data_IF_718228251058
#
_entry.id   IF_718228251058
#
_cell.length_a   1.000
_cell.length_b   1.000
_cell.length_c   1.000
_cell.angle_alpha   90.00
_cell.angle_beta   90.00
_cell.angle_gamma   90.00
#
_symmetry.space_group_name_H-M   'P 1'
#
loop_
_entity.id
_entity.type
_entity.pdbx_description
1 polymer ?
#
# COMPACT_ATOMS: atom_id res chain seq x y z
N UNK A 1 -26.74 28.48 -52.35
CA UNK A 1 -25.34 28.59 -51.85
C UNK A 1 -25.35 27.24 -50.72
N UNK A 2 -24.82 26.22 -50.57
CA UNK A 2 -24.55 24.74 -50.80
C UNK A 2 -25.23 24.35 -49.57
N UNK A 3 -26.29 23.69 -48.90
CA UNK A 3 -26.65 22.88 -47.70
C UNK A 3 -26.14 21.69 -47.98
N UNK A 4 -25.24 21.15 -48.63
CA UNK A 4 -24.08 20.09 -48.64
C UNK A 4 -23.05 20.27 -47.51
N UNK A 5 -22.77 21.42 -46.91
CA UNK A 5 -21.48 22.08 -46.41
C UNK A 5 -21.53 21.49 -44.98
N UNK A 6 -22.80 21.49 -44.81
CA UNK A 6 -23.31 21.48 -43.00
C UNK A 6 -22.78 19.59 -42.74
N UNK A 7 -23.37 18.83 -43.39
CA UNK A 7 -23.52 17.52 -43.56
C UNK A 7 -22.37 16.64 -42.95
N UNK A 8 -20.50 17.07 -43.64
CA UNK A 8 -19.82 17.07 -43.23
C UNK A 8 -18.60 17.50 -41.97
N UNK A 9 -19.39 18.03 -41.17
CA UNK A 9 -18.70 18.72 -40.14
C UNK A 9 -18.95 18.22 -38.86
N UNK A 10 -20.82 17.57 -38.92
CA UNK A 10 -21.32 16.68 -38.00
C UNK A 10 -20.65 14.90 -38.14
N UNK A 11 -20.71 14.53 -39.02
CA UNK A 11 -20.21 13.38 -39.65
C UNK A 11 -18.20 13.09 -38.81
N UNK A 12 -17.57 14.10 -38.69
CA UNK A 12 -16.39 13.91 -38.36
C UNK A 12 -16.02 13.99 -37.48
N UNK A 13 -17.31 14.53 -36.07
CA UNK A 13 -17.28 14.78 -35.09
C UNK A 13 -17.49 13.41 -34.09
N UNK A 14 -18.06 12.88 -34.66
CA UNK A 14 -18.44 11.57 -33.86
C UNK A 14 -17.79 10.64 -33.50
N UNK A 15 -16.85 10.25 -35.00
CA UNK A 15 -15.58 9.60 -35.39
C UNK A 15 -14.56 10.17 -34.60
N UNK A 16 -14.50 11.19 -34.35
CA UNK A 16 -12.44 11.63 -33.38
C UNK A 16 -13.35 11.84 -32.40
N UNK A 17 -14.55 11.76 -31.36
CA UNK A 17 -14.66 11.62 -30.23
C UNK A 17 -14.37 10.58 -29.64
N UNK A 18 -15.02 9.87 -30.31
CA UNK A 18 -15.03 7.77 -29.57
C UNK A 18 -13.81 7.77 -30.36
N UNK A 19 -12.69 8.33 -30.35
CA UNK A 19 -11.89 7.34 -30.57
C UNK A 19 -10.88 8.29 -29.12
N UNK A 20 -10.97 9.78 -29.14
CA UNK A 20 -10.86 10.16 -27.87
C UNK A 20 -11.08 9.30 -26.20
N UNK A 21 -12.31 9.15 -26.22
CA UNK A 21 -13.02 9.10 -25.59
C UNK A 21 -12.62 7.05 -25.02
N UNK A 22 -12.41 6.66 -25.91
CA UNK A 22 -11.63 5.49 -26.02
C UNK A 22 -10.65 4.93 -25.87
N UNK A 23 -9.48 5.85 -25.55
CA UNK A 23 -8.00 6.40 -25.15
C UNK A 23 -8.43 6.98 -23.37
N UNK A 24 -9.39 8.01 -23.30
CA UNK A 24 -9.07 8.72 -22.39
C UNK A 24 -9.75 6.94 -21.55
N UNK A 25 -10.49 6.15 -21.53
CA UNK A 25 -11.24 5.38 -20.77
C UNK A 25 -9.99 4.13 -20.73
N UNK A 26 -9.36 3.67 -21.64
CA UNK A 26 -7.65 2.93 -21.52
C UNK A 26 -6.88 3.57 -20.59
N UNK A 27 -6.54 4.71 -20.79
CA UNK A 27 -5.88 5.44 -19.53
C UNK A 27 -6.63 5.58 -18.38
N UNK A 28 -7.49 5.53 -17.74
CA UNK A 28 -8.38 5.34 -16.42
C UNK A 28 -8.82 4.20 -16.35
N UNK A 29 -9.13 2.97 -17.18
CA UNK A 29 -8.39 1.74 -16.61
C UNK A 29 -7.78 1.37 -16.02
N UNK A 30 -6.39 1.93 -16.84
CA UNK A 30 -4.96 2.00 -16.47
C UNK A 30 -4.67 2.35 -15.02
N UNK A 31 -5.02 3.36 -14.92
CA UNK A 31 -5.06 4.28 -13.75
C UNK A 31 -5.90 3.17 -12.37
N UNK A 32 -7.32 2.76 -12.53
CA UNK A 32 -7.54 2.57 -11.78
C UNK A 32 -6.81 0.81 -11.70
N UNK A 33 -6.47 0.14 -12.73
CA UNK A 33 -5.91 -0.95 -12.49
C UNK A 33 -4.51 -0.60 -10.75
N UNK A 34 -3.91 0.18 -11.13
CA UNK A 34 -2.53 0.87 -10.62
C UNK A 34 -2.67 0.76 -9.07
N UNK A 35 -4.06 1.99 -9.08
CA UNK A 35 -4.50 2.29 -7.64
C UNK A 35 -5.09 0.98 -7.17
N UNK A 36 -5.83 0.00 -7.58
CA UNK A 36 -6.27 -1.09 -6.96
C UNK A 36 -4.75 -2.04 -6.33
N UNK A 37 -4.06 -2.10 -7.38
CA UNK A 37 -2.33 -2.60 -7.06
C UNK A 37 -1.74 -1.87 -5.65
N UNK A 38 -1.88 -0.95 -5.99
CA UNK A 38 -1.46 0.18 -4.41
C UNK A 38 -2.58 -0.11 -3.32
N UNK A 39 -3.93 0.19 -3.44
CA UNK A 39 -4.62 -0.67 -2.20
C UNK A 39 -4.03 -1.88 -1.33
N UNK A 40 -3.73 -3.25 -2.63
CA UNK A 40 -3.22 -4.48 -2.02
C UNK A 40 -2.33 -4.37 -1.23
N UNK A 41 -1.60 -3.54 -1.49
CA UNK A 41 0.14 -3.65 -1.34
C UNK A 41 0.01 -2.97 0.08
N UNK A 42 -0.60 -1.96 0.37
CA UNK A 42 -0.93 -1.20 1.54
C UNK A 42 -1.65 -2.40 2.90
N UNK A 43 -2.34 -3.19 2.27
CA UNK A 43 -3.27 -3.97 3.17
C UNK A 43 -2.41 -5.34 3.75
N UNK A 44 -1.48 -5.63 2.71
CA UNK A 44 -0.12 -6.57 3.16
C UNK A 44 0.56 -6.16 3.67
N UNK A 45 1.34 -5.01 3.36
CA UNK A 45 1.85 -4.12 4.34
C UNK A 45 1.82 -3.84 6.23
N UNK A 46 0.41 -3.44 5.82
CA UNK A 46 -0.19 -3.19 7.11
C UNK A 46 -0.49 -4.74 7.85
N UNK A 47 -1.18 -5.35 7.70
CA UNK A 47 -0.73 -7.09 7.83
C UNK A 47 0.23 -7.40 8.65
N UNK A 48 1.69 -7.02 7.86
CA UNK A 48 2.51 -7.59 8.50
C UNK A 48 3.12 -6.81 9.29
N UNK A 49 3.37 -5.86 9.77
CA UNK A 49 3.62 -4.77 10.19
C UNK A 49 2.71 -4.72 11.25
N UNK A 50 1.21 -5.24 11.12
CA UNK A 50 0.67 -5.53 12.70
C UNK A 50 1.28 -6.53 13.62
N UNK A 51 1.80 -7.72 12.59
CA UNK A 51 1.82 -8.92 13.23
C UNK A 51 3.13 -8.88 14.27
N UNK A 52 4.13 -8.04 13.36
CA UNK A 52 5.53 -7.94 13.95
C UNK A 52 5.22 -6.97 15.15
N UNK A 53 4.70 -6.15 15.06
CA UNK A 53 4.44 -5.33 16.28
C UNK A 53 3.66 -5.96 17.43
N UNK A 54 2.93 -7.32 17.54
CA UNK A 54 2.31 -7.62 18.35
C UNK A 54 3.14 -9.01 18.61
N UNK A 55 4.04 -9.18 18.09
CA UNK A 55 5.06 -10.42 18.51
C UNK A 55 6.14 -9.92 18.85
N UNK A 56 6.52 -9.07 18.66
CA UNK A 56 7.73 -8.17 19.25
C UNK A 56 7.00 -7.68 20.96
N UNK A 57 5.60 -6.88 20.85
CA UNK A 57 5.26 -6.95 22.06
C UNK A 57 4.93 -8.13 22.45
N UNK A 58 4.32 -9.30 22.49
CA UNK A 58 4.46 -10.46 23.16
C UNK A 58 6.09 -10.73 23.71
N UNK A 59 6.70 -10.71 22.80
CA UNK A 59 8.20 -11.19 23.25
C UNK A 59 8.94 -10.24 24.13
N UNK A 60 8.61 -8.96 24.07
CA UNK A 60 9.26 -8.17 25.19
C UNK A 60 8.28 -7.91 26.80
N UNK A 61 7.40 -8.39 26.73
CA UNK A 61 6.45 -8.47 27.95
C UNK A 61 7.02 -10.05 28.27
N UNK A 62 7.40 -10.84 27.67
CA UNK A 62 8.00 -12.29 28.24
C UNK A 62 9.78 -12.38 28.52
N UNK A 63 10.51 -10.76 28.45
CA UNK A 63 11.68 -10.76 28.85
C UNK A 63 12.64 -11.07 27.89
N UNK A 64 11.29 -11.28 26.60
CA UNK A 64 12.75 -12.11 25.61
C UNK A 64 12.87 -10.79 24.34
N UNK A 65 14.00 -10.83 23.18
CA UNK A 65 14.47 -10.42 22.30
C UNK A 65 13.30 -9.69 21.77
N UNK A 66 12.67 -8.50 21.51
CA UNK A 66 11.51 -8.34 20.47
C UNK A 66 12.39 -7.93 19.05
N UNK A 67 13.18 -7.70 19.07
CA UNK A 67 13.87 -7.28 17.50
C UNK A 67 13.64 -9.33 16.99
N UNK A 68 14.46 -9.74 17.43
CA UNK A 68 14.18 -11.72 16.77
C UNK A 68 13.21 -11.93 16.76
N UNK A 69 11.85 -11.50 17.32
CA UNK A 69 10.52 -11.93 17.21
C UNK A 69 9.83 -10.91 16.24
N UNK A 70 10.08 -9.85 15.89
CA UNK A 70 10.00 -9.24 14.81
C UNK A 70 10.49 -9.39 13.43
N UNK A 71 11.80 -9.93 13.91
CA UNK A 71 12.54 -10.54 12.30
C UNK A 71 11.84 -12.00 11.96
N UNK A 72 11.43 -12.91 12.54
CA UNK A 72 10.64 -14.02 12.26
C UNK A 72 9.39 -13.51 11.93
N UNK A 73 8.85 -12.17 11.97
CA UNK A 73 6.73 -12.24 11.76
C UNK A 73 7.35 -11.63 10.41
N UNK A 74 8.40 -10.93 9.88
CA UNK A 74 8.34 -9.82 8.79
C UNK A 74 9.20 -11.19 7.77
N UNK A 75 8.90 -10.94 6.15
CA UNK A 75 9.22 -11.69 4.95
C UNK A 75 10.44 -11.36 4.67
N UNK A 76 11.62 -12.47 4.48
CA UNK A 76 13.02 -12.06 4.20
C UNK A 76 13.12 -10.94 3.37
N UNK A 77 11.92 -10.84 2.44
CA UNK A 77 12.42 -9.52 0.72
C UNK A 77 12.14 -8.48 1.47
N UNK A 78 11.52 -8.11 2.63
CA UNK A 78 10.98 -6.97 3.28
C UNK A 78 11.98 -6.61 4.06
N UNK A 79 11.85 -4.99 3.75
CA UNK A 79 13.37 -3.99 4.60
C UNK A 79 11.79 -3.61 5.81
N UNK A 80 12.54 -3.48 7.55
CA UNK A 80 11.89 -2.98 8.36
C UNK A 80 12.38 -2.26 9.21
N UNK A 81 12.10 -1.97 9.88
CA UNK A 81 13.04 -1.02 11.40
C UNK A 81 12.34 -1.13 12.34
N UNK A 82 12.71 -1.47 13.32
CA UNK A 82 12.04 -1.91 14.93
C UNK A 82 12.72 -0.31 15.89
N UNK A 83 12.32 0.32 16.46
CA UNK A 83 12.39 1.12 18.33
C UNK A 83 11.39 0.60 19.17
N UNK A 84 12.36 1.40 20.17
CA UNK A 84 11.56 1.07 21.29
C UNK A 84 10.91 2.20 22.17
N UNK A 85 10.13 2.97 21.54
CA UNK A 85 9.75 4.14 22.47
C UNK A 85 9.67 4.09 24.14
N UNK A 86 9.35 3.10 24.43
CA UNK A 86 9.36 2.86 25.73
C UNK A 86 9.59 1.13 26.52
N UNK A 87 10.00 0.73 27.81
CA UNK A 87 10.45 -0.43 28.14
C UNK A 87 9.44 -1.37 27.58
N UNK A 88 8.31 -0.98 27.48
CA UNK A 88 6.34 -1.93 26.99
C UNK A 88 6.63 -1.67 25.81
N UNK A 89 6.81 -1.02 25.13
CA UNK A 89 6.36 -0.75 23.73
C UNK A 89 7.36 -0.87 22.52
N UNK A 90 6.76 -2.08 21.61
CA UNK A 90 7.71 -2.15 20.32
C UNK A 90 6.64 -0.94 19.08
N UNK A 91 7.59 -0.54 18.50
CA UNK A 91 7.10 0.20 17.28
C UNK A 91 7.87 -0.74 16.01
N UNK A 92 7.36 -1.68 15.09
CA UNK A 92 7.47 -1.74 13.71
C UNK A 92 6.94 -0.94 12.58
N UNK A 93 8.19 -0.39 11.57
CA UNK A 93 7.78 0.34 10.78
C UNK A 93 8.24 -0.93 9.47
N UNK A 94 7.76 -0.96 8.34
CA UNK A 94 8.09 -2.09 7.23
C UNK A 94 7.94 -0.76 5.66
N UNK A 95 9.07 -1.28 5.07
CA UNK A 95 8.93 -0.84 3.98
C UNK A 95 9.15 -1.51 2.78
N UNK A 96 7.71 -1.78 1.93
CA UNK A 96 7.08 -2.22 1.17
C UNK A 96 7.81 -1.79 -0.20
N UNK A 97 8.67 -3.06 -0.86
CA UNK A 97 9.58 -3.05 -1.84
C UNK A 97 8.83 -3.77 -3.31
N UNK A 98 8.76 -2.61 -4.50
CA UNK A 98 8.12 -3.57 -5.92
C UNK A 98 6.45 -2.20 -5.97
N UNK A 99 6.31 -1.18 -5.35
CA UNK A 99 5.46 -0.58 -5.31
C UNK A 99 5.68 0.88 -6.31
N UNK A 100 4.78 1.04 -7.18
CA UNK A 100 5.44 2.51 -7.90
C UNK A 100 5.51 3.83 -7.36
N UNK A 101 4.78 3.80 -6.02
CA UNK A 101 5.39 4.74 -5.15
C UNK A 101 5.42 3.68 -3.60
N UNK A 102 7.18 4.58 -2.88
CA UNK A 102 7.38 4.01 -1.62
C UNK A 102 6.34 3.98 -0.87
N UNK A 103 5.85 2.75 0.25
CA UNK A 103 5.01 2.60 0.91
C UNK A 103 5.57 2.27 2.27
N UNK A 104 5.67 3.44 3.35
CA UNK A 104 6.14 2.98 4.49
C UNK A 104 5.14 2.99 5.48
N UNK A 105 4.53 1.48 6.32
CA UNK A 105 3.18 1.12 7.31
C UNK A 105 4.18 0.99 8.56
N UNK A 106 3.86 2.12 9.56
CA UNK A 106 3.94 2.00 11.08
C UNK A 106 2.96 1.72 11.95
N UNK A 107 3.59 0.73 12.44
CA UNK A 107 2.61 0.03 13.85
C UNK A 107 3.49 0.17 14.97
N UNK A 108 2.41 0.62 16.29
CA UNK A 108 3.16 0.79 17.35
C UNK A 108 1.90 -0.10 18.27
N UNK A 109 2.69 -1.25 19.15
CA UNK A 109 2.03 -1.95 20.45
C UNK A 109 2.78 -1.72 21.31
N UNK A 110 1.80 -1.65 22.33
CA UNK A 110 2.08 -1.84 23.92
C UNK A 110 1.30 -3.03 24.21
N UNK A 111 2.58 -3.73 25.35
CA UNK A 111 1.98 -4.89 26.26
C UNK A 111 2.54 -4.80 27.29
N UNK A 112 1.45 -4.80 28.63
CA UNK A 112 1.86 -4.55 30.01
C UNK A 112 2.68 -6.30 30.27
N UNK A 113 3.49 -5.73 31.09
CA UNK A 113 4.55 -7.21 31.71
C UNK A 113 3.32 -7.66 32.47
N UNK A 114 3.24 -8.87 32.04
CA UNK A 114 3.38 -10.04 33.32
C UNK A 114 3.77 -9.89 34.56
N UNK A 115 3.52 -9.55 35.59
CA UNK A 115 4.30 -9.61 36.63
C UNK A 115 4.44 -10.85 37.17
N UNK A 116 5.84 -11.62 37.17
CA UNK A 116 6.03 -12.79 37.52
C UNK A 116 6.09 -12.73 39.25
#
# INVERSE_FOLDING_TARGET
MSLLGRRWREAGGDRGSSAIEAVAAIFLLGTMVLVTMQVVWFMVGSSIAQQAARDGARALSLGQSASVAVARSVPDSTTYRVWYPSPDTVRVRVDMKGTIFPLQIERQMTMPRTAS
#
